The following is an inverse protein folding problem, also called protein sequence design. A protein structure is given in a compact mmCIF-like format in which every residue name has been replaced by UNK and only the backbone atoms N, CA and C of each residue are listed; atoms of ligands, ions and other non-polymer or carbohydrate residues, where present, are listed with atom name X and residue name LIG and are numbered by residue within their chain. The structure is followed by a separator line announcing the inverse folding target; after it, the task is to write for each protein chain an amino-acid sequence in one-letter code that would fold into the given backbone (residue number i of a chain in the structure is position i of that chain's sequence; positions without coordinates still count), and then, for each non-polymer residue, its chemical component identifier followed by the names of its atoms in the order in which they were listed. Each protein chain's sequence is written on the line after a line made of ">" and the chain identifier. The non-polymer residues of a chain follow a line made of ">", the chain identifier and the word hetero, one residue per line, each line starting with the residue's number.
data_IF_070248235053
#
_entry.id   IF_070248235053
#
_cell.length_a   1.000
_cell.length_b   1.000
_cell.length_c   1.000
_cell.angle_alpha   90.00
_cell.angle_beta   90.00
_cell.angle_gamma   90.00
#
_symmetry.space_group_name_H-M   'P 1'
#
loop_
_entity.id
_entity.type
_entity.pdbx_description
1 polymer ?
#
# COMPACT_ATOMS: atom_id res chain seq x y z
N UNK A 1 12.39 31.38 16.13
CA UNK A 1 13.79 30.43 16.18
C UNK A 1 13.61 29.04 15.19
N UNK A 2 13.26 28.76 14.05
CA UNK A 2 12.92 28.16 13.28
C UNK A 2 14.62 27.27 13.54
N UNK A 3 14.06 26.34 14.64
CA UNK A 3 15.31 25.12 14.37
C UNK A 3 15.32 24.16 13.60
N UNK A 4 16.53 24.66 12.84
CA UNK A 4 16.86 23.55 11.36
C UNK A 4 16.58 22.50 11.39
N UNK A 5 15.97 21.14 10.67
CA UNK A 5 15.07 20.45 10.91
C UNK A 5 16.41 19.46 10.99
N UNK A 6 17.25 18.40 12.07
CA UNK A 6 18.23 17.30 11.84
C UNK A 6 17.83 16.74 10.59
N UNK A 7 18.30 15.54 9.97
CA UNK A 7 18.66 15.07 9.02
C UNK A 7 17.59 14.58 8.02
N UNK A 8 16.71 14.49 7.08
CA UNK A 8 15.60 13.15 6.67
C UNK A 8 16.43 12.39 6.54
N UNK A 9 15.06 11.29 6.71
CA UNK A 9 15.05 9.87 6.22
C UNK A 9 14.21 9.43 5.23
N UNK A 10 15.01 8.38 4.33
CA UNK A 10 14.39 7.92 2.78
C UNK A 10 14.09 6.38 2.76
N UNK A 11 13.39 5.84 2.57
CA UNK A 11 13.25 4.48 3.01
C UNK A 11 12.88 4.44 1.17
N UNK A 12 13.62 2.91 0.43
CA UNK A 12 12.98 2.67 -0.45
C UNK A 12 12.43 0.90 -0.26
N UNK A 13 11.44 0.75 -1.00
CA UNK A 13 10.63 -0.31 -0.84
C UNK A 13 10.36 -1.33 -2.07
N UNK A 14 11.04 -2.25 -2.17
CA UNK A 14 10.93 -3.03 -3.70
C UNK A 14 9.88 -4.31 -3.23
N UNK A 15 8.46 -3.69 -3.59
CA UNK A 15 7.46 -4.73 -3.02
C UNK A 15 7.83 -6.24 -3.72
N UNK A 16 8.13 -7.30 -3.09
CA UNK A 16 8.63 -8.32 -3.77
C UNK A 16 9.94 -8.83 -4.17
N UNK A 17 10.67 -7.81 -3.71
CA UNK A 17 12.42 -7.40 -4.39
C UNK A 17 12.95 -8.88 -3.31
N UNK A 18 13.11 -9.79 -3.54
CA UNK A 18 13.70 -11.15 -3.47
C UNK A 18 15.10 -10.95 -3.49
N UNK A 19 15.95 -11.98 -2.83
CA UNK A 19 17.45 -11.72 -3.21
C UNK A 19 17.84 -12.02 -4.86
N UNK A 20 16.65 -13.29 -5.41
CA UNK A 20 16.39 -13.73 -6.68
C UNK A 20 16.14 -12.59 -7.72
N UNK A 21 14.81 -12.15 -7.14
CA UNK A 21 14.87 -10.94 -8.12
C UNK A 21 15.61 -9.60 -8.30
N UNK A 22 16.38 -9.14 -7.65
CA UNK A 22 17.38 -8.60 -7.50
C UNK A 22 18.13 -8.82 -8.87
N UNK A 23 19.10 -10.05 -8.01
CA UNK A 23 19.67 -10.62 -9.08
C UNK A 23 19.54 -11.08 -10.78
N UNK A 24 18.23 -11.28 -10.72
CA UNK A 24 17.83 -11.32 -12.16
C UNK A 24 17.94 -9.75 -13.14
N UNK A 25 17.43 -8.74 -12.03
CA UNK A 25 17.17 -7.48 -12.30
C UNK A 25 18.52 -6.67 -12.97
N UNK A 26 19.59 -7.43 -12.09
CA UNK A 26 20.92 -6.91 -12.04
C UNK A 26 21.24 -7.31 -13.48
N UNK A 27 21.20 -8.33 -13.65
CA UNK A 27 21.40 -9.01 -15.05
C UNK A 27 20.94 -8.35 -16.15
N UNK A 28 20.05 -8.15 -16.02
CA UNK A 28 18.51 -7.39 -16.88
C UNK A 28 19.41 -6.20 -17.29
N UNK A 29 19.18 -5.41 -16.30
CA UNK A 29 20.44 -3.94 -16.37
C UNK A 29 21.40 -4.29 -17.04
N UNK A 30 22.40 -4.98 -17.36
CA UNK A 30 23.71 -5.06 -17.61
C UNK A 30 23.83 -5.15 -19.03
N UNK A 31 22.63 -6.49 -19.38
CA UNK A 31 21.98 -6.71 -20.99
C UNK A 31 22.13 -5.51 -21.57
N UNK A 32 20.82 -4.81 -20.67
CA UNK A 32 20.07 -3.29 -21.45
C UNK A 32 21.77 -2.65 -21.66
N UNK A 33 22.47 -2.46 -21.35
CA UNK A 33 23.58 -1.59 -21.13
C UNK A 33 24.81 -2.47 -22.63
N UNK A 34 24.13 -3.23 -23.25
CA UNK A 34 25.20 -4.27 -23.66
C UNK A 34 26.27 -4.94 -23.03
N UNK A 35 26.46 -5.00 -22.14
CA UNK A 35 26.59 -5.99 -20.80
C UNK A 35 26.48 -7.41 -20.63
N UNK A 36 27.49 -8.38 -20.37
CA UNK A 36 27.32 -9.76 -19.81
C UNK A 36 26.15 -9.61 -18.89
N UNK A 37 26.05 -8.69 -18.01
CA UNK A 37 24.55 -8.48 -17.24
C UNK A 37 25.66 -8.72 -15.64
N UNK A 38 26.16 -10.23 -15.47
CA UNK A 38 26.36 -10.11 -13.23
C UNK A 38 27.19 -9.51 -12.95
N UNK A 39 28.37 -8.65 -14.03
CA UNK A 39 29.50 -7.57 -13.26
C UNK A 39 28.47 -6.18 -12.88
N UNK A 40 27.18 -6.05 -13.02
CA UNK A 40 26.84 -5.18 -13.56
C UNK A 40 26.06 -4.38 -11.53
N UNK A 41 26.87 -2.96 -11.68
CA UNK A 41 26.43 -3.12 -9.75
C UNK A 41 25.42 -2.13 -10.12
N UNK A 42 24.52 -2.37 -9.13
CA UNK A 42 23.19 -1.70 -9.01
C UNK A 42 23.80 -0.48 -7.79
N UNK A 43 22.88 0.66 -7.88
CA UNK A 43 22.84 1.68 -6.65
C UNK A 43 22.52 0.62 -5.53
N UNK A 44 21.89 -0.14 -5.06
CA UNK A 44 21.37 -0.54 -3.55
C UNK A 44 22.73 -1.37 -3.30
N UNK A 45 23.81 -1.82 -4.35
CA UNK A 45 25.65 -2.84 -4.35
C UNK A 45 25.84 -2.11 -3.76
N UNK A 46 26.38 -0.48 -3.28
CA UNK A 46 27.10 0.24 -2.91
C UNK A 46 26.44 0.82 -1.45
N UNK A 47 25.84 0.29 -1.20
CA UNK A 47 25.15 0.77 0.22
C UNK A 47 26.04 -0.54 1.10
N UNK A 48 26.89 0.32 2.13
CA UNK A 48 27.97 -0.67 2.88
C UNK A 48 27.68 -1.13 4.02
N UNK A 49 26.35 -1.44 4.57
CA UNK A 49 25.83 -2.23 5.09
C UNK A 49 24.49 -2.94 4.64
N UNK A 50 24.23 -4.64 4.90
CA UNK A 50 23.61 -5.55 4.38
C UNK A 50 22.83 -6.15 5.76
N UNK A 51 21.79 -6.28 5.92
CA UNK A 51 21.04 -7.74 6.41
C UNK A 51 19.59 -8.50 6.53
N UNK A 52 19.20 -9.25 7.09
CA UNK A 52 18.33 -9.64 6.50
C UNK A 52 17.00 -9.81 7.71
N UNK A 53 15.76 -9.66 7.10
CA UNK A 53 14.74 -9.17 7.82
C UNK A 53 13.85 -10.60 7.89
N UNK A 54 13.22 -10.54 9.23
CA UNK A 54 12.25 -11.63 9.10
C UNK A 54 10.83 -10.70 9.20
N UNK A 55 9.88 -11.26 8.40
CA UNK A 55 8.71 -10.15 8.04
C UNK A 55 7.55 -11.31 8.44
N UNK A 56 6.45 -10.76 9.11
CA UNK A 56 4.97 -11.20 8.95
C UNK A 56 4.05 -11.30 8.03
N UNK A 57 3.12 -12.02 7.62
CA UNK A 57 2.69 -11.82 6.72
C UNK A 57 0.94 -11.63 6.84
N UNK A 58 0.75 -11.21 6.27
CA UNK A 58 -0.73 -10.33 5.38
C UNK A 58 -1.46 -8.84 6.67
N UNK A 59 -0.67 -9.06 8.02
CA UNK A 59 -0.96 -8.15 8.58
C UNK A 59 -0.24 -6.41 8.13
N UNK A 60 -0.33 -5.46 8.69
CA UNK A 60 0.20 -4.24 8.99
C UNK A 60 0.26 -3.44 10.11
N UNK A 61 1.84 -2.64 10.74
CA UNK A 61 1.83 -2.16 11.59
C UNK A 61 1.47 -2.51 12.85
N UNK A 62 1.39 -3.96 13.15
CA UNK A 62 1.59 -4.57 14.63
C UNK A 62 2.58 -5.58 14.67
N UNK A 63 2.82 -6.05 15.97
CA UNK A 63 3.47 -6.82 15.97
C UNK A 63 2.91 -8.13 15.99
N UNK A 64 4.45 -8.91 16.12
CA UNK A 64 3.98 -10.74 15.92
C UNK A 64 2.79 -11.22 16.56
N UNK A 65 2.22 -10.80 17.41
CA UNK A 65 1.37 -11.65 18.11
C UNK A 65 -0.28 -11.21 17.95
N UNK A 66 -0.35 -10.03 16.80
CA UNK A 66 -1.62 -9.89 16.14
C UNK A 66 -1.97 -11.25 14.77
N UNK A 67 -3.07 -11.61 15.52
CA UNK A 67 -3.55 -13.02 14.49
C UNK A 67 -4.21 -12.44 13.00
N UNK A 68 -3.59 -12.85 11.76
CA UNK A 68 -4.03 -12.37 10.43
C UNK A 68 -5.83 -12.72 9.96
N UNK A 69 -6.37 -11.33 10.36
CA UNK A 69 -7.85 -11.57 9.88
C UNK A 69 -8.61 -11.27 11.32
N UNK A 70 -7.89 -11.45 12.41
CA UNK A 70 -8.62 -11.77 14.00
C UNK A 70 -8.13 -10.10 14.50
N UNK A 71 -9.96 -9.19 14.10
CA UNK A 71 -9.38 -7.81 14.70
C UNK A 71 -9.39 -7.63 15.99
N UNK A 72 -9.58 -8.38 16.97
CA UNK A 72 -9.77 -8.39 18.56
C UNK A 72 -8.05 -8.86 18.98
N UNK A 73 -7.26 -9.70 18.40
CA UNK A 73 -5.97 -9.27 17.99
C UNK A 73 -5.26 -7.82 17.87
N UNK A 74 -5.27 -6.71 17.08
CA UNK A 74 -4.94 -5.92 16.82
C UNK A 74 -4.85 -4.84 17.98
N UNK A 75 -5.63 -4.87 18.66
CA UNK A 75 -5.68 -4.16 19.83
C UNK A 75 -4.52 -4.24 21.26
N UNK A 76 -3.98 -3.72 21.42
CA UNK A 76 -2.49 -3.54 21.92
C UNK A 76 -1.44 -3.84 21.30
N UNK A 77 -1.53 -4.48 20.14
CA UNK A 77 -0.30 -5.06 19.08
C UNK A 77 -0.15 -3.81 17.98
N UNK A 78 -0.26 -2.81 18.04
CA UNK A 78 -0.34 -1.43 17.05
C UNK A 78 1.39 -1.02 17.27
N UNK A 79 2.10 -1.28 15.99
CA UNK A 79 3.76 -0.11 16.42
C UNK A 79 3.56 0.93 15.56
N UNK A 80 3.95 2.10 16.30
CA UNK A 80 4.46 2.82 15.90
C UNK A 80 5.43 3.11 14.22
N UNK A 81 5.17 3.44 13.31
CA UNK A 81 6.29 3.48 12.31
C UNK A 81 7.04 4.98 12.34
N UNK A 82 7.97 4.72 11.42
CA UNK A 82 9.00 5.91 11.38
C UNK A 82 8.45 7.29 10.96
N UNK A 83 7.44 6.97 10.30
CA UNK A 83 6.75 8.39 9.25
C UNK A 83 5.84 8.67 10.49
N UNK A 84 5.02 7.82 11.56
CA UNK A 84 4.18 8.73 12.48
C UNK A 84 5.08 9.29 13.48
N UNK A 85 6.94 9.28 13.82
CA UNK A 85 7.54 9.64 14.68
C UNK A 85 8.14 10.86 14.05
N UNK A 86 8.61 10.61 13.13
CA UNK A 86 8.95 12.00 11.54
C UNK A 86 7.94 13.20 12.31
N UNK A 87 6.39 12.64 11.77
CA UNK A 87 5.64 14.07 11.88
C UNK A 87 5.25 14.28 13.44
N UNK A 88 5.29 13.55 14.48
CA UNK A 88 5.01 14.13 15.80
C UNK A 88 6.61 14.93 16.00
N UNK A 89 7.83 14.58 15.47
CA UNK A 89 8.76 15.61 15.62
C UNK A 89 8.87 16.62 14.88
N UNK A 90 7.32 17.13 14.60
CA UNK A 90 7.28 18.31 13.20
C UNK A 90 8.14 18.37 12.02
N UNK A 91 8.46 17.18 11.47
CA UNK A 91 8.94 16.90 10.48
C UNK A 91 8.06 16.57 9.29
N UNK A 92 8.28 17.32 8.23
CA UNK A 92 7.48 16.62 6.55
C UNK A 92 7.70 14.97 6.46
N UNK A 93 6.49 14.34 6.19
CA UNK A 93 6.81 13.06 5.86
C UNK A 93 5.94 13.07 4.50
N UNK A 94 5.80 11.83 3.43
CA UNK A 94 4.99 11.64 2.38
C UNK A 94 5.44 9.97 2.01
N UNK A 95 4.74 9.99 1.18
CA UNK A 95 4.87 8.31 0.82
C UNK A 95 4.57 8.28 -0.95
N UNK A 96 5.20 7.63 -1.79
CA UNK A 96 5.47 7.45 -3.37
C UNK A 96 5.39 6.09 -3.59
N UNK A 97 4.01 5.63 -4.16
CA UNK A 97 4.28 4.13 -4.71
C UNK A 97 3.38 3.91 -6.32
N UNK A 98 3.89 3.36 -6.73
CA UNK A 98 3.71 2.83 -7.95
C UNK A 98 1.98 2.08 -7.68
N UNK A 99 2.05 1.54 -6.91
CA UNK A 99 0.91 0.69 -6.37
C UNK A 99 -0.14 1.75 -5.74
N UNK A 100 -1.61 0.83 -5.01
CA UNK A 100 -2.74 1.55 -4.25
C UNK A 100 -1.87 2.47 -3.41
N UNK A 101 -1.77 3.50 -2.66
CA UNK A 101 -1.42 3.92 -1.03
C UNK A 101 -1.82 3.16 -0.11
N UNK A 102 -3.08 2.54 -0.11
CA UNK A 102 -3.69 1.42 0.88
C UNK A 102 -3.46 -0.14 0.59
N UNK A 103 -2.51 -0.20 -0.37
CA UNK A 103 -1.57 -1.51 -0.21
C UNK A 103 -0.39 -1.84 0.78
N UNK A 104 0.11 -2.83 1.33
CA UNK A 104 0.65 -3.67 2.11
C UNK A 104 2.13 -2.97 2.34
N UNK A 105 2.39 -2.75 1.47
CA UNK A 105 3.76 -1.86 1.79
C UNK A 105 3.98 -0.14 2.35
N UNK A 106 3.24 0.69 1.62
CA UNK A 106 2.69 1.85 2.24
C UNK A 106 2.05 2.25 2.90
N UNK A 107 0.79 1.12 2.89
CA UNK A 107 0.18 1.30 4.46
C UNK A 107 1.00 1.22 5.74
N UNK A 108 1.87 0.04 6.02
CA UNK A 108 2.54 -0.36 6.81
C UNK A 108 2.91 1.12 7.40
N UNK A 109 3.49 2.54 6.58
CA UNK A 109 3.55 3.64 7.34
C UNK A 109 2.66 4.71 8.31
N UNK A 110 1.40 3.98 8.49
CA UNK A 110 0.80 4.51 8.89
C UNK A 110 -0.72 3.73 9.22
N UNK A 111 -1.33 2.75 8.99
CA UNK A 111 -1.73 1.92 9.09
C UNK A 111 -1.85 1.01 10.14
N UNK A 112 -2.74 0.38 11.12
CA UNK A 112 -2.69 -0.89 11.72
C UNK A 112 -3.84 -1.68 11.02
N UNK A 113 -3.43 -2.98 10.44
CA UNK A 113 -4.65 -3.62 10.13
C UNK A 113 -3.90 -5.48 10.55
N UNK A 114 -5.28 -6.17 10.96
CA UNK A 114 -5.30 -7.36 11.19
C UNK A 114 -4.88 -8.18 9.60
N UNK A 115 -5.48 -7.12 8.95
CA UNK A 115 -5.73 -8.01 7.39
C UNK A 115 -5.13 -6.55 6.58
N UNK A 116 -3.73 -7.17 5.97
CA UNK A 116 -4.07 -6.50 4.61
C UNK A 116 -5.22 -6.09 3.05
N UNK A 117 -6.02 -6.76 3.65
CA UNK A 117 -6.86 -6.83 2.52
C UNK A 117 -8.22 -6.30 3.12
N UNK A 118 -7.88 -5.23 3.87
CA UNK A 118 -9.33 -4.66 4.66
C UNK A 118 -8.84 -3.22 3.76
N UNK A 119 -8.70 -3.14 2.36
CA UNK A 119 -8.48 -1.86 1.97
C UNK A 119 -9.54 -0.66 2.27
N UNK A 120 -10.94 -0.89 1.83
CA UNK A 120 -12.17 0.04 2.33
C UNK A 120 -12.67 -0.73 3.50
N UNK A 121 -14.19 0.02 3.42
CA UNK A 121 -15.21 -0.91 4.63
C UNK A 121 -16.04 -2.22 3.79
N UNK A 122 -16.00 -1.92 2.30
CA UNK A 122 -16.69 -2.98 1.65
C UNK A 122 -16.07 -3.90 1.62
N UNK A 123 -14.17 -4.24 1.95
CA UNK A 123 -13.51 -5.40 1.90
C UNK A 123 -13.66 -6.17 3.88
N UNK A 124 -14.38 -5.22 4.55
CA UNK A 124 -14.05 -5.91 5.44
C UNK A 124 -14.93 -6.90 6.26
N UNK A 125 -15.13 -7.56 6.74
CA UNK A 125 -16.08 -8.98 7.38
C UNK A 125 -17.09 -7.73 8.48
N UNK A 126 -17.96 -8.03 8.70
CA UNK A 126 -18.71 -7.25 9.31
C UNK A 126 -18.55 -7.51 10.92
N UNK A 127 -18.04 -8.84 11.00
CA UNK A 127 -17.66 -8.86 12.90
C UNK A 127 -16.24 -8.34 12.48
N UNK A 128 -15.45 -7.68 11.85
CA UNK A 128 -14.26 -6.76 12.37
C UNK A 128 -14.92 -5.40 12.38
N UNK A 129 -15.75 -5.09 11.71
CA UNK A 129 -16.12 -3.54 12.08
C UNK A 129 -17.11 -3.23 13.35
N UNK A 130 -17.86 -4.36 13.53
CA UNK A 130 -18.59 -4.62 14.72
C UNK A 130 -17.58 -4.88 15.96
N UNK A 131 -15.95 -5.18 15.98
CA UNK A 131 -14.83 -5.66 16.92
C UNK A 131 -14.50 -3.78 16.85
N UNK A 132 -14.52 -3.09 16.24
CA UNK A 132 -14.08 -1.21 15.72
C UNK A 132 -12.77 -1.69 15.43
N UNK A 133 -12.90 -2.67 14.32
CA UNK A 133 -11.66 -2.13 13.72
C UNK A 133 -11.61 -1.13 12.05
N UNK A 134 -11.22 -0.81 11.83
CA UNK A 134 -10.89 0.52 10.65
C UNK A 134 -10.35 -0.06 9.17
N UNK A 135 -11.08 0.30 8.20
CA UNK A 135 -10.59 0.26 6.87
C UNK A 135 -8.87 0.95 6.66
N UNK A 136 -7.96 0.46 5.60
CA UNK A 136 -6.26 1.17 5.52
C UNK A 136 -7.12 2.23 5.06
N UNK A 137 -8.16 2.44 3.93
CA UNK A 137 -8.39 3.93 3.56
C UNK A 137 -8.82 4.82 4.70
N UNK A 138 -9.77 4.54 5.42
CA UNK A 138 -9.90 5.33 6.33
C UNK A 138 -8.96 5.68 7.68
N UNK A 139 -7.94 4.59 7.75
CA UNK A 139 -6.70 5.08 8.48
C UNK A 139 -5.44 5.85 8.01
N UNK A 140 -5.71 5.82 6.62
CA UNK A 140 -5.08 6.92 6.06
C UNK A 140 -5.39 8.36 6.14
N UNK A 141 -6.23 9.02 6.03
CA UNK A 141 -6.97 10.25 6.40
C UNK A 141 -7.02 10.67 8.19
N UNK A 142 -6.76 9.77 8.88
CA UNK A 142 -7.08 9.66 10.14
C UNK A 142 -5.66 9.83 10.93
N UNK A 143 -5.04 8.99 10.88
CA UNK A 143 -4.03 8.38 11.52
C UNK A 143 -2.74 9.05 11.71
N UNK A 144 -2.68 10.23 10.73
CA UNK A 144 -1.17 10.63 10.53
C UNK A 144 -2.21 11.77 9.56
N UNK A 145 -1.02 12.91 10.06
CA UNK A 145 -1.52 13.97 8.42
C UNK A 145 -0.20 14.11 8.09
N UNK A 146 -0.62 13.38 6.24
CA UNK A 146 0.44 12.86 5.74
C UNK A 146 0.97 14.64 4.98
N UNK A 147 2.07 14.84 4.26
CA UNK A 147 2.13 16.08 3.55
C UNK A 147 1.63 15.65 2.22
N UNK A 148 2.33 14.58 2.16
CA UNK A 148 2.33 14.01 0.33
C UNK A 148 2.26 12.73 0.74
N UNK A 149 0.95 12.13 -0.41
CA UNK A 149 0.49 11.00 -0.94
C UNK A 149 0.50 11.00 -2.40
N UNK A 150 1.08 10.13 -3.06
CA UNK A 150 1.42 9.94 -4.81
C UNK A 150 1.11 8.86 -4.59
N UNK A 151 0.30 8.02 -5.60
CA UNK A 151 0.27 6.77 -6.06
C UNK A 151 -1.38 6.37 -6.47
N UNK A 152 -1.78 5.03 -6.89
CA UNK A 152 -3.09 4.76 -7.26
C UNK A 152 -3.68 4.56 -5.56
N UNK A 153 -4.78 3.62 -6.40
CA UNK A 153 -5.94 3.60 -5.30
C UNK A 153 -6.95 4.12 -4.91
N UNK A 154 -7.93 5.39 -5.71
CA UNK A 154 -8.92 6.05 -5.73
C UNK A 154 -9.59 5.69 -5.53
N UNK A 155 -10.33 4.17 -6.25
CA UNK A 155 -11.67 4.04 -5.75
C UNK A 155 -11.87 3.70 -4.61
N UNK A 156 -11.22 3.59 -3.06
CA UNK A 156 -10.89 2.83 -2.14
C UNK A 156 -11.80 4.44 -0.65
N UNK A 157 -11.49 5.48 -1.81
CA UNK A 157 -11.77 6.89 -1.31
C UNK A 157 -12.62 7.73 -1.64
N UNK A 158 -13.80 7.08 -2.57
CA UNK A 158 -14.89 7.46 -2.94
C UNK A 158 -16.14 6.33 -2.74
N UNK A 159 -17.31 7.04 -2.54
CA UNK A 159 -18.24 6.34 -2.65
C UNK A 159 -18.42 5.22 -3.77
N UNK A 160 -19.42 3.90 -3.72
CA UNK A 160 -19.61 3.41 -4.90
C UNK A 160 -20.31 3.93 -5.58
N UNK A 161 -20.38 3.92 -6.87
CA UNK A 161 -21.04 4.00 -8.07
C UNK A 161 -20.47 5.33 -8.54
N UNK A 162 -19.50 6.36 -8.10
CA UNK A 162 -18.47 7.34 -7.93
C UNK A 162 -17.54 7.07 -9.73
N UNK A 163 -18.25 7.62 -10.41
CA UNK A 163 -16.73 7.14 -12.13
C UNK A 163 -16.11 8.04 -11.91
N UNK A 164 -14.66 7.19 -12.19
CA UNK A 164 -13.69 7.99 -12.47
C UNK A 164 -13.65 8.86 -13.70
N UNK A 165 -13.28 10.37 -13.59
CA UNK A 165 -13.34 10.62 -14.18
C UNK A 165 -12.12 11.13 -15.28
N UNK A 166 -10.88 9.85 -14.87
CA UNK A 166 -9.75 9.68 -15.75
C UNK A 166 -9.71 8.06 -16.34
N UNK A 167 -10.80 7.47 -16.02
CA UNK A 167 -11.42 6.39 -17.07
C UNK A 167 -11.08 6.97 -18.56
N UNK A 168 -10.30 7.57 -19.48
CA UNK A 168 -10.24 7.57 -20.81
C UNK A 168 -11.02 5.71 -21.31
N UNK A 169 -12.46 5.47 -21.64
CA UNK A 169 -12.83 4.11 -21.74
C UNK A 169 -11.85 4.02 -22.91
N UNK A 170 -10.79 2.91 -22.86
CA UNK A 170 -9.83 2.50 -23.70
C UNK A 170 -10.92 0.90 -24.04
N UNK A 171 -11.83 1.25 -24.68
CA UNK A 171 -12.52 0.38 -25.12
C UNK A 171 -11.68 -0.42 -25.96
N UNK A 172 -11.45 -1.95 -26.32
CA UNK A 172 -10.66 -2.42 -27.04
C UNK A 172 -11.62 -2.13 -28.32
N UNK A 173 -10.81 -2.23 -29.49
CA UNK A 173 -11.52 -2.28 -30.76
C UNK A 173 -12.18 -3.58 -31.06
N UNK A 174 -13.27 -4.00 -31.11
CA UNK A 174 -14.08 -5.37 -31.27
C UNK A 174 -15.25 -5.39 -29.96
N UNK A 175 -14.96 -4.97 -28.67
CA UNK A 175 -16.25 -5.48 -28.30
C UNK A 175 -17.76 -5.25 -28.56
N UNK A 176 -18.14 -5.73 -29.54
CA UNK A 176 -20.04 -5.18 -29.35
C UNK A 176 -20.23 -6.11 -28.21
N UNK A 177 -21.35 -4.88 -28.25
CA UNK A 177 -22.59 -4.63 -26.71
C UNK A 177 -22.44 -6.30 -26.40
N UNK A 178 -22.77 -6.14 -24.80
CA UNK A 178 -23.55 -6.79 -24.19
C UNK A 178 -24.54 -5.58 -23.46
N UNK A 179 -25.51 -5.39 -23.93
CA UNK A 179 -26.90 -4.75 -23.54
C UNK A 179 -27.32 -4.69 -22.04
N UNK A 180 -27.21 -4.22 -21.33
CA UNK A 180 -27.91 -4.23 -18.90
C UNK A 180 -29.13 -4.77 -19.61
N UNK A 181 -29.08 -6.19 -19.79
CA UNK A 181 -30.66 -6.77 -19.08
C UNK A 181 -30.82 -6.30 -17.58
N UNK A 182 -31.50 -4.87 -17.40
CA UNK A 182 -32.23 -5.03 -16.09
C UNK A 182 -33.55 -5.25 -16.76
N UNK A 183 -34.01 -6.00 -15.77
CA UNK A 183 -35.84 -6.93 -16.09
C UNK A 183 -35.52 -6.58 -14.51
N UNK A 184 -36.65 -5.98 -14.25
CA UNK A 184 -37.28 -5.58 -13.11
C UNK A 184 -38.66 -6.74 -13.57
N UNK A 185 -38.69 -7.30 -11.77
CA UNK A 185 -39.90 -8.00 -11.75
C UNK A 185 -41.18 -6.79 -11.68
N UNK A 186 -42.61 -6.84 -12.11
CA UNK A 186 -43.82 -6.37 -12.46
C UNK A 186 -44.42 -7.42 -12.81
N UNK A 187 -45.54 -7.82 -12.67
CA UNK A 187 -46.76 -7.43 -12.71
C UNK A 187 -47.45 -8.32 -13.30
N UNK A 188 -48.39 -9.34 -12.54
CA UNK A 188 -49.81 -9.53 -13.27
C UNK A 188 -50.34 -11.33 -13.96
N UNK A 189 -51.33 -11.34 -13.25
CA UNK A 189 -51.93 -12.83 -13.41
C UNK A 189 -51.86 -14.06 -14.25
#
# INVERSE_FOLDING_TARGET
>A
MVSGGGPGVLEVSGSGMGITTYTAARILKGQLQNQTGEETVMTMDTFPNVGLAKTNLNTIGVSAAARNGACKTQRGNEVTSILKWAKDAGKSVGIVTTTRVQHATPATSYAHSASRKWYSDADMPEAAKKDGCTDIASQLLKNTDIDVIIGGGRKYMTPRGTKDQNTRQISPPGAKGKTDATSSMSGRK
#
